data_IF_146431686570
#
_entry.id   IF_146431686570
#
_cell.length_a   1.000
_cell.length_b   1.000
_cell.length_c   1.000
_cell.angle_alpha   90.00
_cell.angle_beta   90.00
_cell.angle_gamma   90.00
#
_symmetry.space_group_name_H-M   'P 1'
#
loop_
_entity.id
_entity.type
_entity.pdbx_description
1 polymer ?
#
# COMPACT_ATOMS: atom_id res chain seq x y z
N UNK A 1 3.20 -0.87 14.37
CA UNK A 1 2.14 0.13 15.39
C UNK A 1 1.61 1.16 14.92
N UNK A 2 0.89 1.70 15.74
CA UNK A 2 -0.41 3.29 15.23
C UNK A 2 0.58 4.16 15.10
N UNK A 3 0.53 4.94 13.80
CA UNK A 3 1.48 6.21 13.90
C UNK A 3 0.73 7.68 15.09
N UNK A 4 2.16 7.90 15.92
CA UNK A 4 2.45 8.54 16.91
C UNK A 4 1.00 9.84 16.46
N UNK A 5 0.74 10.55 15.36
CA UNK A 5 -0.21 11.34 14.83
C UNK A 5 -1.31 11.16 14.54
N UNK A 6 -2.14 9.64 14.26
CA UNK A 6 -3.19 8.80 14.59
C UNK A 6 -3.81 8.59 16.06
N UNK A 7 -2.48 8.37 17.07
CA UNK A 7 -3.05 8.23 18.20
C UNK A 7 -3.21 9.84 18.98
N UNK A 8 -2.16 10.30 18.41
CA UNK A 8 -3.00 12.11 18.88
C UNK A 8 -4.09 12.37 18.66
N UNK A 9 -4.44 12.27 17.08
CA UNK A 9 -6.25 12.82 16.46
C UNK A 9 -7.23 11.41 17.88
N UNK A 10 -6.73 10.32 17.53
CA UNK A 10 -7.99 9.54 18.21
C UNK A 10 -8.06 10.31 19.74
N UNK A 11 -7.04 10.37 20.47
CA UNK A 11 -7.75 11.07 21.50
C UNK A 11 -8.18 12.00 21.95
N UNK A 12 -8.05 13.24 21.00
CA UNK A 12 -8.19 14.09 20.98
C UNK A 12 -9.52 13.86 20.28
N UNK A 13 -10.35 13.45 19.51
CA UNK A 13 -11.37 13.09 19.20
C UNK A 13 -12.36 12.34 20.11
N UNK A 14 -11.78 11.78 20.44
CA UNK A 14 -12.49 10.93 21.81
C UNK A 14 -12.87 11.69 22.85
N UNK A 15 -11.67 12.62 23.66
CA UNK A 15 -11.95 13.33 25.18
C UNK A 15 -12.76 14.21 24.09
N UNK A 16 -13.12 15.00 23.05
CA UNK A 16 -13.53 16.11 22.88
C UNK A 16 -15.47 15.56 22.63
N UNK A 17 -15.43 14.27 21.97
CA UNK A 17 -16.90 13.51 22.42
C UNK A 17 -17.16 13.44 23.23
N UNK A 18 -16.70 12.98 24.15
CA UNK A 18 -17.18 12.57 25.42
C UNK A 18 -17.12 13.96 26.42
N UNK A 19 -16.37 14.91 26.55
CA UNK A 19 -17.00 16.15 26.87
C UNK A 19 -18.63 16.88 26.19
N UNK A 20 -18.79 16.58 25.00
CA UNK A 20 -20.35 16.43 24.34
C UNK A 20 -21.22 16.22 24.64
N UNK A 21 -20.36 14.28 24.66
CA UNK A 21 -21.71 13.63 25.29
C UNK A 21 -22.16 13.80 27.26
N UNK A 22 -20.67 14.51 28.00
CA UNK A 22 -21.34 14.50 29.42
C UNK A 22 -22.24 16.24 29.32
N UNK A 23 -21.49 16.95 28.43
CA UNK A 23 -22.80 18.46 28.96
C UNK A 23 -24.25 17.87 28.56
N UNK A 24 -24.35 17.38 27.43
CA UNK A 24 -25.48 16.77 26.69
C UNK A 24 -26.92 15.79 28.12
N UNK A 25 -25.76 15.18 28.68
CA UNK A 25 -26.00 14.66 29.59
C UNK A 25 -26.56 15.05 30.72
N UNK A 26 -25.63 16.11 31.50
CA UNK A 26 -26.02 17.68 32.46
C UNK A 26 -26.95 18.61 32.25
N UNK A 27 -27.39 18.51 30.73
CA UNK A 27 -28.72 19.09 30.40
C UNK A 27 -29.66 18.37 30.30
N UNK A 28 -29.79 16.98 30.26
CA UNK A 28 -31.35 15.96 30.65
C UNK A 28 -31.72 15.82 28.59
N UNK A 29 -30.74 16.16 27.79
CA UNK A 29 -30.57 15.58 26.21
C UNK A 29 -31.04 13.97 25.89
N UNK A 30 -30.65 13.76 27.00
CA UNK A 30 -30.46 11.69 27.10
C UNK A 30 -30.35 11.39 28.45
N UNK A 31 -30.23 10.11 28.58
CA UNK A 31 -29.83 9.16 30.08
C UNK A 31 -28.43 8.38 29.94
N UNK A 32 -28.40 8.01 31.08
CA UNK A 32 -27.42 7.66 31.55
C UNK A 32 -26.87 6.15 30.28
N UNK A 33 -28.07 5.47 29.93
CA UNK A 33 -28.09 4.28 29.02
C UNK A 33 -27.65 4.81 27.49
N UNK A 34 -28.36 5.75 27.40
CA UNK A 34 -28.12 6.40 26.07
C UNK A 34 -26.39 7.12 26.21
N UNK A 35 -25.94 7.43 27.27
CA UNK A 35 -24.45 8.00 26.78
C UNK A 35 -23.60 7.21 27.04
N UNK A 36 -23.91 5.96 27.56
CA UNK A 36 -23.00 4.74 27.49
C UNK A 36 -23.06 3.92 26.13
N UNK A 37 -24.09 3.96 25.31
CA UNK A 37 -24.24 3.09 24.47
C UNK A 37 -23.76 4.16 23.05
N UNK A 38 -23.95 5.62 23.34
CA UNK A 38 -23.10 6.51 22.00
C UNK A 38 -21.88 6.61 22.31
N UNK A 39 -21.43 6.63 23.54
CA UNK A 39 -19.67 6.90 24.01
C UNK A 39 -19.37 5.27 23.13
N UNK A 40 -19.72 3.87 23.17
CA UNK A 40 -19.55 2.63 22.94
C UNK A 40 -19.40 2.93 21.31
N UNK A 41 -20.31 3.02 20.87
CA UNK A 41 -21.01 3.25 19.60
C UNK A 41 -19.50 4.43 18.55
N UNK A 42 -18.97 5.40 19.32
CA UNK A 42 -17.89 6.30 18.70
C UNK A 42 -16.84 5.78 19.19
N UNK A 43 -16.57 5.07 19.99
CA UNK A 43 -15.11 4.46 20.24
C UNK A 43 -15.12 3.46 18.78
N UNK A 44 -16.00 2.16 18.70
CA UNK A 44 -15.60 1.71 17.79
C UNK A 44 -15.58 2.01 16.27
N UNK A 45 -16.53 3.46 15.83
CA UNK A 45 -16.65 3.60 14.82
C UNK A 45 -14.73 4.68 14.67
N UNK A 46 -14.34 5.05 15.86
CA UNK A 46 -12.95 5.60 15.68
C UNK A 46 -11.66 4.35 15.80
N UNK A 47 -11.95 3.16 16.23
CA UNK A 47 -11.22 1.97 15.84
C UNK A 47 -10.92 1.87 14.60
N UNK A 48 -12.42 1.75 14.02
CA UNK A 48 -12.78 1.02 12.54
C UNK A 48 -11.92 2.31 11.79
N UNK A 49 -11.97 3.56 12.00
CA UNK A 49 -11.03 4.86 11.51
C UNK A 49 -9.96 4.54 11.44
N UNK A 50 -9.20 4.28 12.75
CA UNK A 50 -8.24 4.56 12.74
C UNK A 50 -7.03 2.70 12.07
N UNK A 51 -8.18 2.21 11.74
CA UNK A 51 -7.29 0.70 11.54
C UNK A 51 -7.59 0.68 10.05
N UNK A 52 -8.48 1.32 9.12
CA UNK A 52 -8.55 2.19 7.84
C UNK A 52 -7.46 2.66 8.12
N UNK A 53 -7.18 4.15 7.96
CA UNK A 53 -6.01 5.07 8.53
C UNK A 53 -4.54 3.92 8.51
N UNK A 54 -4.41 3.18 8.87
CA UNK A 54 -3.09 2.40 9.26
C UNK A 54 -3.46 1.42 8.30
N UNK A 55 -3.85 1.11 7.47
CA UNK A 55 -3.68 0.17 6.44
C UNK A 55 -3.54 0.93 5.45
N UNK A 56 -4.18 2.52 5.28
CA UNK A 56 -3.85 3.06 4.20
C UNK A 56 -2.41 3.98 4.28
N UNK A 57 -2.02 4.29 5.23
CA UNK A 57 -0.69 4.76 5.69
C UNK A 57 0.50 3.72 5.60
N UNK A 58 -0.12 1.80 5.60
CA UNK A 58 0.50 1.10 5.77
C UNK A 58 0.64 1.00 4.30
N UNK A 59 -0.68 1.04 3.49
CA UNK A 59 -0.40 1.29 1.99
C UNK A 59 0.59 2.28 0.86
N UNK A 60 0.88 3.00 1.84
CA UNK A 60 1.61 4.58 1.84
C UNK A 60 2.75 4.44 2.63
N UNK A 61 3.79 3.17 3.41
CA UNK A 61 4.87 3.31 3.98
C UNK A 61 5.34 4.63 3.84
N UNK A 62 5.12 5.84 4.47
CA UNK A 62 6.56 6.80 5.40
C UNK A 62 7.48 5.94 5.96
N UNK A 63 8.72 5.54 5.91
CA UNK A 63 9.48 5.44 6.81
C UNK A 63 9.73 7.05 7.88
N UNK A 64 10.42 6.92 8.88
CA UNK A 64 10.76 8.34 9.62
C UNK A 64 11.19 9.18 9.46
N UNK A 65 11.88 8.86 8.11
CA UNK A 65 12.14 10.46 7.07
C UNK A 65 11.30 10.81 6.23
N UNK A 66 9.87 10.62 6.00
CA UNK A 66 8.98 10.74 5.06
C UNK A 66 9.10 10.48 3.48
N UNK A 67 10.13 9.72 3.71
CA UNK A 67 10.10 8.66 2.24
C UNK A 67 9.29 8.00 1.97
N UNK A 68 8.51 7.54 1.14
CA UNK A 68 7.58 6.28 1.14
C UNK A 68 8.78 5.27 0.45
N UNK A 69 8.45 4.19 1.31
CA UNK A 69 9.16 2.82 1.23
C UNK A 69 8.40 1.81 0.03
N UNK A 70 8.66 1.89 -1.41
CA UNK A 70 8.24 1.75 -2.59
C UNK A 70 8.08 0.16 -2.63
N UNK A 71 9.57 -0.32 -2.01
CA UNK A 71 9.45 -1.70 -1.69
C UNK A 71 8.42 -2.51 -1.08
N UNK A 72 7.84 -2.02 -0.43
CA UNK A 72 6.94 -2.41 0.95
C UNK A 72 5.55 -2.51 0.09
N UNK A 73 5.53 -1.00 -0.61
CA UNK A 73 4.23 -0.95 -0.99
C UNK A 73 4.11 -1.80 -2.51
N UNK A 74 5.03 -2.41 -3.79
CA UNK A 74 5.18 -3.15 -3.97
C UNK A 74 4.76 -4.60 -3.54
N UNK A 75 5.36 -4.81 -2.49
CA UNK A 75 5.39 -6.28 -1.85
C UNK A 75 3.87 -6.35 -1.31
N UNK A 76 2.67 -5.18 -0.61
CA UNK A 76 1.94 -5.30 -0.50
C UNK A 76 0.65 -5.70 -1.71
N UNK A 77 1.24 -4.77 -2.75
CA UNK A 77 0.45 -5.43 -4.19
C UNK A 77 0.42 -6.05 -4.15
N UNK A 78 1.58 -6.94 -4.02
CA UNK A 78 2.01 -8.68 -4.88
C UNK A 78 1.04 -9.36 -3.62
N UNK A 79 1.19 -9.53 -2.60
CA UNK A 79 0.58 -9.97 -2.10
C UNK A 79 -0.67 -10.16 -1.84
N UNK A 80 -1.60 -8.93 -2.21
CA UNK A 80 -2.84 -8.94 -2.11
C UNK A 80 -3.21 -9.37 -3.28
N UNK A 81 -2.51 -9.85 -4.30
CA UNK A 81 -2.91 -10.58 -5.53
C UNK A 81 -3.43 -9.06 -7.09
N UNK A 82 -2.89 -7.86 -6.43
CA UNK A 82 -3.33 -7.24 -6.98
C UNK A 82 -2.67 -6.86 -8.24
N UNK A 83 -1.81 -7.59 -9.03
CA UNK A 83 -1.37 -7.39 -10.18
C UNK A 83 -1.88 -8.48 -10.57
N UNK A 84 -2.09 -8.49 -11.81
CA UNK A 84 -2.42 -9.79 -12.87
C UNK A 84 -1.22 -10.13 -13.64
N UNK A 85 -0.73 -11.31 -13.21
CA UNK A 85 0.21 -12.17 -13.87
C UNK A 85 0.06 -13.19 -13.89
N UNK A 86 0.82 -13.09 -15.03
CA UNK A 86 1.20 -14.41 -16.39
C UNK A 86 1.95 -15.40 -15.59
N UNK A 87 1.35 -16.52 -15.22
CA UNK A 87 2.27 -18.13 -15.44
C UNK A 87 3.98 -17.70 -15.93
N UNK A 88 3.74 -17.87 -17.17
CA UNK A 88 4.55 -18.05 -18.07
C UNK A 88 4.11 -17.28 -18.97
N UNK A 89 5.51 -17.21 -20.33
CA UNK A 89 5.38 -16.74 -21.37
C UNK A 89 4.07 -16.73 -22.37
N UNK A 90 3.76 -18.22 -22.26
CA UNK A 90 2.81 -19.20 -23.52
C UNK A 90 1.48 -18.15 -23.06
N UNK A 91 0.89 -18.15 -21.85
CA UNK A 91 -0.35 -17.54 -21.37
C UNK A 91 -0.28 -16.13 -21.31
N UNK A 92 0.63 -15.56 -21.71
CA UNK A 92 1.16 -13.60 -21.28
C UNK A 92 -0.20 -13.31 -22.41
N UNK A 93 -0.93 -12.40 -22.22
CA UNK A 93 -2.13 -11.48 -22.57
C UNK A 93 -1.45 -9.54 -22.43
N UNK A 94 -0.97 -9.05 -23.22
CA UNK A 94 -0.64 -7.97 -22.97
C UNK A 94 -1.98 -6.84 -22.53
N UNK A 95 -3.42 -7.24 -23.07
CA UNK A 95 -4.02 -6.05 -22.51
C UNK A 95 -4.64 -6.84 -21.24
N UNK A 96 -4.41 -8.15 -20.87
CA UNK A 96 -5.11 -8.87 -19.31
C UNK A 96 -4.05 -9.00 -18.63
N UNK A 97 -2.82 -8.75 -18.55
CA UNK A 97 -1.52 -9.38 -17.55
C UNK A 97 -0.65 -7.60 -17.64
N UNK A 98 -0.42 -7.62 -16.28
CA UNK A 98 0.81 -6.55 -15.79
C UNK A 98 2.01 -6.94 -16.06
N UNK A 99 2.18 -8.48 -15.83
CA UNK A 99 3.43 -9.01 -15.76
C UNK A 99 3.60 -10.03 -16.00
N UNK A 100 4.45 -11.32 -15.93
CA UNK A 100 4.65 -13.03 -16.24
C UNK A 100 5.18 -13.20 -15.28
N UNK A 101 5.72 -14.18 -14.86
CA UNK A 101 6.72 -15.24 -14.03
C UNK A 101 7.76 -15.73 -15.07
N UNK A 102 8.97 -15.23 -15.13
CA UNK A 102 10.07 -15.80 -16.19
C UNK A 102 11.48 -16.24 -15.52
N UNK A 103 11.48 -16.91 -15.24
CA UNK A 103 13.29 -17.89 -14.67
C UNK A 103 12.49 -18.12 -13.02
N UNK A 104 13.01 -18.60 -12.26
CA UNK A 104 13.10 -19.17 -10.80
C UNK A 104 13.07 -17.61 -10.07
N UNK A 105 12.08 -17.46 -8.93
CA UNK A 105 12.29 -16.28 -8.36
C UNK A 105 12.37 -14.83 -8.82
N UNK A 106 11.82 -14.85 -10.12
CA UNK A 106 11.69 -13.82 -11.00
C UNK A 106 10.57 -13.24 -11.56
N UNK A 107 9.96 -12.27 -11.48
CA UNK A 107 8.68 -11.28 -11.89
C UNK A 107 8.98 -10.28 -12.45
N UNK A 108 8.60 -10.30 -14.16
CA UNK A 108 9.15 -9.11 -15.03
C UNK A 108 7.19 -8.50 -15.25
N UNK A 109 7.84 -7.48 -14.67
CA UNK A 109 6.54 -6.40 -14.90
C UNK A 109 6.56 -5.51 -16.01
N UNK A 110 5.84 -5.16 -16.81
CA UNK A 110 5.55 -4.33 -17.59
C UNK A 110 5.57 -2.52 -17.23
N UNK A 111 6.67 -1.83 -17.81
CA UNK A 111 6.94 -0.37 -17.24
C UNK A 111 5.53 0.21 -17.23
N UNK A 112 4.89 0.25 -18.21
CA UNK A 112 3.29 0.64 -18.35
C UNK A 112 2.24 0.84 -17.21
N UNK A 113 2.28 -0.92 -16.80
CA UNK A 113 1.55 -0.98 -16.07
C UNK A 113 2.06 -0.94 -14.42
N UNK A 114 3.23 -0.80 -14.48
CA UNK A 114 3.33 -0.90 -12.70
C UNK A 114 3.23 0.49 -12.10
N UNK A 115 3.25 1.69 -13.57
CA UNK A 115 3.09 3.15 -13.52
C UNK A 115 1.82 3.40 -13.14
N UNK A 116 0.72 1.88 -13.53
CA UNK A 116 -0.82 2.75 -12.85
C UNK A 116 -0.90 2.58 -11.68
N UNK A 117 0.31 1.87 -10.46
CA UNK A 117 -0.37 1.54 -9.56
C UNK A 117 0.77 3.01 -8.36
N UNK A 118 1.28 3.82 -9.43
CA UNK A 118 1.78 4.94 -8.58
C UNK A 118 1.26 6.27 -9.46
N UNK A 119 0.30 6.37 -9.38
CA UNK A 119 -0.16 7.71 -10.45
C UNK A 119 0.02 9.11 -10.11
N UNK A 120 0.64 9.19 -8.82
CA UNK A 120 0.44 10.05 -8.17
C UNK A 120 2.60 10.36 -7.90
N UNK A 121 2.91 9.60 -8.36
CA UNK A 121 4.89 9.48 -8.11
C UNK A 121 5.34 9.31 -9.48
N UNK A 122 6.58 9.82 -9.33
CA UNK A 122 7.57 9.66 -10.73
C UNK A 122 7.88 8.28 -10.43
N UNK A 123 7.65 7.43 -11.74
CA UNK A 123 8.14 6.04 -11.86
C UNK A 123 9.94 5.62 -11.87
N UNK A 124 10.23 6.93 -12.30
CA UNK A 124 11.55 6.86 -12.37
C UNK A 124 12.25 6.66 -11.10
N UNK A 125 11.93 7.40 -9.77
CA UNK A 125 12.11 7.51 -8.33
C UNK A 125 11.66 6.10 -7.73
N UNK A 126 10.51 5.90 -8.14
CA UNK A 126 9.80 4.00 -7.75
C UNK A 126 11.07 3.37 -7.91
N UNK A 127 11.20 3.16 -9.22
CA UNK A 127 12.58 2.11 -9.88
C UNK A 127 13.84 2.11 -9.12
N UNK A 128 13.93 3.49 -9.38
CA UNK A 128 15.73 4.04 -8.24
C UNK A 128 15.80 3.31 -6.99
N UNK A 129 14.75 3.03 -5.97
CA UNK A 129 14.69 2.98 -4.68
C UNK A 129 14.26 1.64 -4.60
N UNK A 130 13.95 0.91 -5.81
CA UNK A 130 13.75 -0.47 -5.96
C UNK A 130 15.33 -1.07 -6.48
N UNK A 131 15.88 -0.47 -6.98
CA UNK A 131 17.51 -0.68 -7.38
C UNK A 131 18.30 -0.73 -6.30
N UNK A 132 17.94 0.09 -5.50
CA UNK A 132 18.88 0.39 -4.09
C UNK A 132 18.54 -0.59 -3.43
N UNK A 133 16.95 -0.97 -3.21
CA UNK A 133 16.96 -2.05 -2.11
C UNK A 133 17.05 -3.37 -2.42
N UNK A 134 17.91 -3.72 -3.90
CA UNK A 134 18.04 -4.67 -4.12
C UNK A 134 17.22 -5.37 -4.89
N UNK A 135 15.53 -5.08 -4.89
CA UNK A 135 14.73 -5.52 -5.65
C UNK A 135 14.79 -5.94 -6.99
N UNK A 136 14.94 -4.70 -7.51
CA UNK A 136 15.38 -4.57 -9.57
C UNK A 136 16.71 -5.00 -9.70
N UNK A 137 16.42 -5.90 -10.66
CA UNK A 137 17.71 -6.59 -11.54
C UNK A 137 17.76 -5.47 -12.14
N UNK A 138 18.84 -5.04 -12.36
CA UNK A 138 19.75 -3.86 -12.89
C UNK A 138 20.51 -4.94 -14.15
N UNK A 139 20.31 -4.49 -15.71
CA UNK A 139 20.55 -4.65 -16.85
C UNK A 139 22.20 -3.74 -17.03
N UNK A 140 22.65 -4.18 -17.60
CA UNK A 140 24.42 -3.83 -17.95
C UNK A 140 23.98 -2.28 -19.11
N UNK A 141 23.19 -1.87 -19.49
CA UNK A 141 22.61 -0.92 -20.61
C UNK A 141 21.28 -0.16 -19.83
N UNK A 142 20.12 -0.95 -18.92
CA UNK A 142 19.25 -0.13 -18.96
C UNK A 142 18.44 -1.22 -17.78
N UNK A 143 17.63 -0.35 -17.12
CA UNK A 143 16.59 -1.01 -16.28
C UNK A 143 15.50 -1.95 -15.98
N UNK A 144 15.16 -2.23 -17.79
CA UNK A 144 14.65 -3.15 -18.62
C UNK A 144 14.79 -3.93 -19.22
N UNK A 145 14.38 -5.24 -19.47
CA UNK A 145 15.06 -6.52 -20.11
C UNK A 145 13.31 -6.61 -21.07
N UNK A 146 14.29 -7.43 -22.25
CA UNK A 146 13.61 -8.07 -23.28
C UNK A 146 13.37 -9.24 -23.11
N UNK A 147 11.93 -9.91 -23.17
CA UNK A 147 11.79 -11.18 -23.59
C UNK A 147 11.78 -11.94 -25.02
N UNK A 148 12.64 -12.90 -25.09
CA UNK A 148 12.76 -13.43 -26.51
C UNK A 148 11.06 -13.87 -27.01
N UNK A 149 10.44 -13.46 -27.83
CA UNK A 149 9.05 -13.54 -28.05
C UNK A 149 8.04 -12.87 -28.00
N UNK A 150 8.37 -11.80 -27.11
CA UNK A 150 7.75 -10.45 -27.12
C UNK A 150 8.10 -9.22 -26.97
N UNK A 151 8.08 -9.11 -28.55
CA UNK A 151 8.98 -8.17 -29.22
C UNK A 151 8.13 -6.53 -28.99
N UNK A 152 9.62 -5.41 -28.89
CA UNK A 152 8.82 -4.60 -28.70
C UNK A 152 8.27 -4.08 -27.13
N UNK A 153 8.42 -5.29 -26.17
CA UNK A 153 7.82 -4.87 -25.00
C UNK A 153 9.10 -4.73 -23.92
N UNK A 154 9.24 -3.74 -22.54
CA UNK A 154 10.19 -3.68 -22.27
C UNK A 154 9.73 -3.85 -20.47
N UNK A 155 10.49 -4.49 -19.89
CA UNK A 155 9.92 -5.50 -18.31
C UNK A 155 10.80 -4.88 -17.51
N UNK A 156 10.17 -4.37 -16.22
CA UNK A 156 11.51 -4.32 -14.86
C UNK A 156 11.27 -5.85 -14.01
N UNK A 157 12.50 -5.91 -14.02
CA UNK A 157 12.42 -7.57 -13.88
C UNK A 157 12.96 -7.61 -11.87
N UNK A 158 11.77 -8.06 -11.56
CA UNK A 158 11.73 -7.89 -10.17
C UNK A 158 11.98 -9.15 -8.94
N UNK A 159 13.27 -9.30 -8.22
CA UNK A 159 13.56 -10.83 -7.45
C UNK A 159 12.62 -10.53 -6.16
N UNK A 160 11.64 -11.69 -6.15
CA UNK A 160 10.50 -12.26 -4.94
C UNK A 160 11.30 -12.26 -3.93
N UNK A 161 12.38 -12.91 -4.03
CA UNK A 161 13.15 -13.36 -2.43
C UNK A 161 13.59 -12.25 -1.80
N UNK A 162 14.04 -10.95 -2.69
CA UNK A 162 14.32 -9.81 -1.96
C UNK A 162 12.67 -8.65 -2.08
N UNK A 163 12.15 -9.19 -2.71
CA UNK A 163 10.90 -8.28 -2.64
C UNK A 163 10.06 -8.90 -1.35
N UNK A 164 9.78 -10.45 -1.00
CA UNK A 164 9.07 -10.45 0.08
C UNK A 164 10.11 -10.41 1.33
N UNK A 165 11.35 -10.13 1.63
CA UNK A 165 11.94 -10.23 3.09
C UNK A 165 11.46 -9.07 3.76
#
# INVERSE_FOLDING_TARGET
GVHSRLQETYFFLDTAYQVLLQYCCERDVFDKNEYTQLTCSFQRLLLDLVKQQNQRVGMGMCNQSGKVNYRDRVASLYEKGQFKIAENKDVFDVQGHDGLYHGEGLLYMRRERLSMYFPDEDIDDVVKELEKSGVLVKGKISRTKQISGLRGMRFYVLKLNQLLI
#
